data_IF_411357676788
#
_entry.id   IF_411357676788
#
_cell.length_a   1.000
_cell.length_b   1.000
_cell.length_c   1.000
_cell.angle_alpha   90.00
_cell.angle_beta   90.00
_cell.angle_gamma   90.00
#
_symmetry.space_group_name_H-M   'P 1'
#
loop_
_entity.id
_entity.type
_entity.pdbx_description
1 polymer ?
#
# COMPACT_ATOMS: atom_id res chain seq x y z
N UNK A 1 2.35 -10.10 -11.84
CA UNK A 1 3.22 -8.36 -11.85
C UNK A 1 2.10 -7.89 -11.62
N UNK A 2 2.36 -6.38 -10.59
CA UNK A 2 1.78 -5.71 -10.02
C UNK A 2 0.85 -5.05 -11.58
N UNK A 3 1.49 -4.65 -12.25
CA UNK A 3 1.28 -4.04 -13.68
C UNK A 3 -0.09 -4.96 -13.84
N UNK A 4 -0.20 -6.37 -13.78
CA UNK A 4 -1.06 -6.63 -14.34
C UNK A 4 -2.33 -7.18 -13.23
N UNK A 5 -2.41 -6.91 -12.07
CA UNK A 5 -3.19 -6.49 -10.83
C UNK A 5 -4.11 -5.40 -11.04
N UNK A 6 -3.27 -4.34 -11.48
CA UNK A 6 -3.49 -2.52 -11.77
C UNK A 6 -4.37 -2.90 -13.23
N UNK A 7 -4.26 -3.54 -13.60
CA UNK A 7 -4.68 -3.73 -15.12
C UNK A 7 -6.20 -4.18 -14.95
N UNK A 8 -6.25 -5.06 -14.07
CA UNK A 8 -7.49 -5.79 -14.01
C UNK A 8 -8.42 -5.02 -13.34
N UNK A 9 -7.85 -4.21 -13.00
CA UNK A 9 -8.79 -2.47 -12.17
C UNK A 9 -9.64 -1.93 -13.15
N UNK A 10 -9.20 -2.31 -14.44
CA UNK A 10 -9.75 -1.14 -15.43
C UNK A 10 -11.33 -1.41 -16.05
N UNK A 11 -12.15 -2.65 -15.81
CA UNK A 11 -13.47 -3.06 -15.72
C UNK A 11 -14.17 -2.64 -14.50
N UNK A 12 -13.95 -3.01 -13.60
CA UNK A 12 -14.11 -2.48 -11.91
C UNK A 12 -14.67 -0.45 -12.31
N UNK A 13 -13.26 -0.26 -12.55
CA UNK A 13 -13.11 1.57 -12.48
C UNK A 13 -14.02 1.97 -13.58
N UNK A 14 -14.14 1.73 -15.04
CA UNK A 14 -15.17 1.84 -15.81
C UNK A 14 -16.72 1.71 -15.18
N UNK A 15 -17.04 0.68 -14.74
CA UNK A 15 -18.41 -0.27 -13.84
C UNK A 15 -18.63 1.51 -12.92
N UNK A 16 -17.79 1.21 -12.39
CA UNK A 16 -18.04 2.28 -10.85
C UNK A 16 -18.46 3.88 -11.70
N UNK A 17 -17.54 4.12 -13.14
CA UNK A 17 -17.67 5.47 -13.31
C UNK A 17 -19.36 5.47 -14.46
N UNK A 18 -19.85 4.31 -14.68
CA UNK A 18 -21.24 4.10 -14.97
C UNK A 18 -22.41 4.23 -14.00
N UNK A 19 -22.18 3.77 -12.92
CA UNK A 19 -23.10 3.90 -11.72
C UNK A 19 -22.79 4.82 -11.07
N UNK A 20 -22.20 5.36 -10.47
CA UNK A 20 -21.95 6.18 -9.54
C UNK A 20 -21.29 7.67 -9.86
N UNK A 21 -22.74 8.82 -10.36
CA UNK A 21 -22.34 10.28 -11.18
C UNK A 21 -21.10 10.64 -10.03
N UNK A 22 -20.66 11.06 -9.03
CA UNK A 22 -20.66 11.50 -8.37
C UNK A 22 -18.51 11.00 -8.33
N UNK A 23 -18.44 9.65 -9.42
CA UNK A 23 -17.08 9.21 -9.50
C UNK A 23 -16.34 10.29 -10.63
N UNK A 24 -17.33 10.92 -11.03
CA UNK A 24 -16.20 11.96 -11.90
C UNK A 24 -16.54 13.66 -11.12
N UNK A 25 -17.37 13.67 -10.67
CA UNK A 25 -17.38 15.16 -9.52
C UNK A 25 -16.74 15.65 -9.12
N UNK A 26 -16.47 14.09 -8.30
CA UNK A 26 -15.80 14.37 -6.63
C UNK A 26 -14.47 14.15 -7.11
N UNK A 27 -13.32 14.27 -6.52
CA UNK A 27 -11.79 14.39 -6.96
C UNK A 27 -11.06 12.92 -5.48
N UNK A 28 -11.87 13.46 -4.57
CA UNK A 28 -12.05 12.44 -3.46
C UNK A 28 -12.85 10.89 -3.53
N UNK A 29 -13.47 10.56 -4.53
CA UNK A 29 -13.90 9.38 -4.96
C UNK A 29 -13.17 8.29 -4.39
N UNK A 30 -14.11 6.82 -3.62
CA UNK A 30 -13.00 6.20 -3.42
C UNK A 30 -12.41 5.34 -4.29
N UNK A 31 -13.07 5.25 -5.11
CA UNK A 31 -12.49 4.50 -6.24
C UNK A 31 -11.40 5.02 -6.81
N UNK A 32 -11.36 6.09 -7.29
CA UNK A 32 -10.38 6.73 -7.41
C UNK A 32 -8.72 6.68 -6.53
N UNK A 33 -9.33 6.90 -4.85
CA UNK A 33 -8.12 7.22 -4.30
C UNK A 33 -7.65 5.64 -3.97
N UNK A 34 -8.85 4.63 -4.30
CA UNK A 34 -8.16 3.48 -4.17
C UNK A 34 -6.76 3.04 -5.49
N UNK A 35 -7.55 2.97 -6.32
CA UNK A 35 -5.90 2.92 -7.59
C UNK A 35 -5.09 4.08 -7.31
N UNK A 36 -5.18 4.73 -6.80
CA UNK A 36 -4.48 6.24 -6.80
C UNK A 36 -3.43 5.46 -5.27
N UNK A 37 -3.74 5.05 -4.43
CA UNK A 37 -3.07 4.50 -3.44
C UNK A 37 -2.00 3.51 -3.56
N UNK A 38 -3.08 2.53 -4.29
CA UNK A 38 -2.32 0.99 -5.11
C UNK A 38 -1.13 1.49 -5.59
N UNK A 39 -1.48 2.22 -7.11
CA UNK A 39 -0.29 3.09 -7.88
C UNK A 39 0.75 3.70 -7.23
N UNK A 40 0.46 4.73 -6.39
CA UNK A 40 1.57 4.87 -4.91
C UNK A 40 2.22 4.17 -4.50
N UNK A 41 1.91 2.71 -3.84
CA UNK A 41 2.34 2.19 -3.20
C UNK A 41 3.13 1.17 -4.07
N UNK A 42 2.84 1.11 -5.56
CA UNK A 42 3.54 -0.46 -6.30
C UNK A 42 4.79 0.48 -7.11
N UNK A 43 4.74 2.31 -6.90
CA UNK A 43 5.77 2.74 -7.34
C UNK A 43 7.10 2.68 -6.69
N UNK A 44 7.15 2.52 -4.94
CA UNK A 44 8.09 2.44 -4.11
C UNK A 44 8.46 0.66 -4.83
N UNK A 45 7.94 -0.40 -5.18
CA UNK A 45 8.00 -1.86 -4.73
C UNK A 45 9.30 -2.47 -5.43
N UNK A 46 10.36 -1.60 -6.07
CA UNK A 46 11.75 -1.69 -7.18
C UNK A 46 12.68 -1.71 -5.69
N UNK A 47 12.35 -1.12 -4.61
CA UNK A 47 13.43 -0.58 -3.77
C UNK A 47 13.40 -1.47 -2.49
N UNK A 48 12.05 -2.16 -1.99
CA UNK A 48 11.87 -2.84 -0.81
C UNK A 48 12.71 -4.31 -0.81
N UNK A 49 13.03 -4.91 0.12
CA UNK A 49 13.24 -6.22 0.33
C UNK A 49 12.18 -7.28 0.14
N UNK A 50 12.47 -8.38 -0.38
CA UNK A 50 11.98 -9.65 -0.67
C UNK A 50 10.26 -10.06 0.29
N UNK A 51 10.64 -10.30 1.28
CA UNK A 51 9.23 -10.03 2.19
C UNK A 51 7.88 -8.77 2.22
N UNK A 52 8.50 -7.91 2.08
CA UNK A 52 7.70 -6.62 2.06
C UNK A 52 7.13 -6.50 0.93
N UNK A 53 7.76 -6.98 -0.02
CA UNK A 53 7.21 -6.79 -1.56
C UNK A 53 6.16 -7.85 -1.57
N UNK A 54 5.93 -9.49 -1.10
CA UNK A 54 5.74 -10.20 -1.08
C UNK A 54 3.98 -9.91 -0.24
N UNK A 55 4.35 -9.19 1.05
CA UNK A 55 3.09 -8.75 1.76
C UNK A 55 1.92 -7.92 0.54
N UNK A 56 3.01 -7.11 -0.01
CA UNK A 56 2.25 -5.71 -0.51
C UNK A 56 1.50 -6.24 -1.64
N UNK A 57 2.19 -7.24 -2.60
CA UNK A 57 1.81 -7.91 -3.37
C UNK A 57 0.13 -9.14 -3.20
N UNK A 58 0.40 -9.49 -1.72
CA UNK A 58 -0.40 -10.01 -1.33
C UNK A 58 -2.07 -9.49 -1.40
N UNK A 59 -1.25 -8.24 -0.52
CA UNK A 59 -2.42 -7.38 -0.34
C UNK A 59 -3.10 -6.58 -1.12
N UNK A 60 -2.63 -6.75 -2.06
CA UNK A 60 -3.10 -5.92 -3.90
C UNK A 60 -3.86 -6.74 -4.25
N UNK A 61 -3.43 -7.81 -4.10
CA UNK A 61 -4.10 -8.98 -4.90
C UNK A 61 -5.34 -9.69 -4.65
N UNK A 62 -5.50 -9.55 -3.00
CA UNK A 62 -6.19 -9.48 -1.76
C UNK A 62 -7.44 -8.55 -2.58
N UNK A 63 -7.32 -7.11 -2.38
CA UNK A 63 -7.93 -5.87 -2.79
C UNK A 63 -8.49 -6.09 -3.94
N UNK A 64 -7.70 -6.67 -5.23
CA UNK A 64 -8.59 -6.70 -6.89
C UNK A 64 -9.45 -7.80 -6.96
N UNK A 65 -9.00 -8.67 -6.55
CA UNK A 65 -9.56 -9.94 -6.67
C UNK A 65 -10.91 -10.05 -5.76
N UNK A 66 -11.36 -9.46 -4.33
CA UNK A 66 -12.21 -9.32 -3.39
C UNK A 66 -13.17 -8.52 -4.91
N UNK A 67 -12.85 -6.93 -5.53
CA UNK A 67 -13.08 -5.95 -6.40
C UNK A 67 -13.90 -6.55 -7.44
N UNK A 68 -13.13 -7.67 -7.65
CA UNK A 68 -13.77 -8.28 -9.30
C UNK A 68 -14.79 -9.48 -9.14
N UNK A 69 -14.86 -10.13 -7.81
CA UNK A 69 -15.75 -10.68 -7.61
C UNK A 69 -16.97 -10.52 -6.44
N UNK A 70 -17.09 -9.55 -6.01
CA UNK A 70 -18.17 -8.16 -5.15
C UNK A 70 -18.42 -7.60 -5.89
N UNK A 71 -17.87 -6.43 -6.53
CA UNK A 71 -18.38 -5.70 -6.84
C UNK A 71 -19.43 -5.93 -8.35
N UNK A 72 -20.50 -6.06 -7.17
CA UNK A 72 -21.61 -5.95 -8.29
C UNK A 72 -22.55 -4.54 -8.75
N UNK A 73 -23.31 -4.02 -8.16
CA UNK A 73 -23.77 -2.73 -8.16
C UNK A 73 -23.33 -1.53 -7.22
N UNK A 74 -23.28 -1.57 -6.07
CA UNK A 74 -22.54 -0.77 -4.56
C UNK A 74 -21.39 -0.24 -4.77
N UNK A 75 -21.01 1.34 -4.88
CA UNK A 75 -19.97 1.43 -4.87
C UNK A 75 -19.23 1.76 -3.74
N UNK A 76 -20.10 1.09 -2.80
CA UNK A 76 -19.35 1.11 -1.02
C UNK A 76 -18.11 0.60 -1.09
N UNK A 77 -18.23 -0.41 -1.29
CA UNK A 77 -17.06 -1.90 -1.54
C UNK A 77 -15.90 -0.94 -1.96
N UNK A 78 -15.73 0.43 -2.75
CA UNK A 78 -14.32 0.91 -2.61
C UNK A 78 -13.80 1.94 -1.67
N UNK A 79 -15.33 1.97 -0.57
CA UNK A 79 -14.36 2.58 0.67
C UNK A 79 -14.18 1.74 1.67
N UNK A 80 -14.57 0.76 1.54
CA UNK A 80 -14.47 -0.29 2.75
C UNK A 80 -12.61 -0.60 2.25
N UNK A 81 -12.78 -1.06 0.78
CA UNK A 81 -11.69 -1.58 0.41
C UNK A 81 -9.89 -0.68 0.34
N UNK A 82 -10.47 0.96 0.67
CA UNK A 82 -9.79 1.84 0.47
C UNK A 82 -9.25 1.81 1.92
N UNK A 83 -9.90 2.16 2.72
CA UNK A 83 -9.66 1.65 4.53
C UNK A 83 -8.93 0.92 4.66
N UNK A 84 -9.47 -0.28 4.62
CA UNK A 84 -8.57 -1.30 4.62
C UNK A 84 -6.81 -1.04 3.97
N UNK A 85 -7.19 -1.16 2.66
CA UNK A 85 -5.93 -0.59 1.96
C UNK A 85 -4.76 0.47 2.83
N UNK A 86 -5.29 1.48 3.39
CA UNK A 86 -4.91 2.25 3.98
C UNK A 86 -4.49 1.91 5.37
N UNK A 87 -4.89 1.31 6.31
CA UNK A 87 -5.03 1.04 7.57
C UNK A 87 -3.31 -0.23 6.94
N UNK A 88 -3.39 -1.02 6.01
CA UNK A 88 -2.18 -2.23 5.91
C UNK A 88 -0.95 -1.19 5.91
N UNK A 89 -1.13 -0.15 4.89
CA UNK A 89 0.00 0.73 4.14
C UNK A 89 0.66 1.38 5.73
N UNK A 90 -0.19 1.53 6.41
CA UNK A 90 -0.14 2.80 7.05
C UNK A 90 0.75 1.42 8.56
N UNK A 91 0.17 1.05 8.60
CA UNK A 91 1.12 -0.33 9.87
C UNK A 91 2.33 -0.71 9.35
N UNK A 92 2.47 -0.88 7.63
CA UNK A 92 4.00 -1.55 7.31
C UNK A 92 4.71 -0.13 7.57
N UNK A 93 4.26 1.17 6.90
CA UNK A 93 5.31 1.94 7.08
C UNK A 93 5.43 2.57 8.98
N UNK A 94 4.94 2.26 9.44
CA UNK A 94 5.06 2.53 11.32
C UNK A 94 6.04 1.17 11.55
N UNK A 95 5.81 -0.05 10.76
CA UNK A 95 6.77 -0.88 10.97
C UNK A 95 8.21 -0.95 10.73
N UNK A 96 8.45 -0.37 9.43
CA UNK A 96 9.28 0.40 9.25
C UNK A 96 10.33 1.39 9.81
N UNK A 97 9.64 2.19 9.99
CA UNK A 97 9.98 3.43 10.86
C UNK A 97 10.65 2.79 12.24
N UNK A 98 10.31 2.02 12.96
CA UNK A 98 10.38 1.20 14.31
C UNK A 98 11.77 0.38 13.80
N UNK A 99 12.17 -0.17 13.09
CA UNK A 99 13.06 -1.19 12.68
C UNK A 99 14.30 -0.03 11.97
N UNK A 100 13.72 1.23 11.44
CA UNK A 100 15.46 1.92 11.22
C UNK A 100 15.66 2.55 12.09
N UNK A 101 14.71 2.84 13.35
CA UNK A 101 15.09 3.50 14.59
C UNK A 101 16.05 2.49 15.57
N UNK A 102 15.68 1.69 15.29
CA UNK A 102 16.45 0.16 15.98
C UNK A 102 17.71 0.03 15.55
N UNK A 103 18.09 0.04 13.81
CA UNK A 103 19.19 -0.43 13.70
C UNK A 103 20.02 1.23 13.64
N UNK A 104 19.33 2.42 13.83
CA UNK A 104 20.19 3.20 13.77
C UNK A 104 20.74 3.37 15.25
N UNK A 105 20.22 3.13 16.35
CA UNK A 105 20.34 2.85 18.00
C UNK A 105 21.73 1.91 17.92
N UNK A 106 21.30 0.72 17.48
CA UNK A 106 22.69 -0.59 17.61
C UNK A 106 23.73 0.39 17.01
N UNK A 107 24.05 0.75 15.85
CA UNK A 107 24.52 1.11 15.17
C UNK A 107 25.38 2.68 15.37
N UNK A 108 24.67 3.39 16.35
CA UNK A 108 24.99 4.35 17.19
C UNK A 108 25.77 3.88 18.71
N UNK A 109 25.19 3.15 19.23
CA UNK A 109 26.12 2.19 20.47
C UNK A 109 27.03 1.38 19.86
N UNK A 110 27.24 1.29 19.01
CA UNK A 110 27.96 0.40 18.67
C UNK A 110 29.73 1.12 18.37
N UNK A 111 29.17 2.19 17.60
CA UNK A 111 30.23 3.38 17.66
C UNK A 111 30.73 3.90 18.81
N UNK A 112 29.62 4.37 19.54
CA UNK A 112 30.39 4.77 21.10
C UNK A 112 30.88 3.55 21.65
N UNK A 113 30.94 2.19 21.49
CA UNK A 113 31.39 1.21 22.23
C UNK A 113 33.14 0.95 21.81
N UNK A 114 33.14 1.49 20.80
CA UNK A 114 34.11 1.10 19.54
C UNK A 114 35.63 2.22 20.08
N UNK A 115 34.69 3.46 20.10
CA UNK A 115 35.32 4.76 20.21
C UNK A 115 35.55 4.47 21.81
N UNK A 116 34.96 4.10 22.66
CA UNK A 116 35.66 4.28 23.73
C UNK A 116 36.96 2.95 24.19
N UNK A 117 36.78 1.40 23.09
CA UNK A 117 37.81 0.95 23.44
C UNK A 117 38.99 1.18 22.72
N UNK A 118 39.61 2.36 21.97
CA UNK A 118 40.54 3.04 21.55
C UNK A 118 40.93 4.07 22.40
N UNK A 119 39.96 4.26 23.14
CA UNK A 119 40.69 5.25 24.24
C UNK A 119 41.43 5.02 25.30
N UNK A 120 41.17 3.73 25.49
CA UNK A 120 42.46 2.74 26.65
C UNK A 120 43.69 2.27 26.00
#
# INVERSE_FOLDING_TARGET
>A
SLKALIGRMQIPMLKVALLDKTFFSRGSHPARRLLNEIASASLGWAEHNDARRDSLYQKIEQVVMRLLNDFVDDPAIFAELLEDFIAFTGDERRRSELLEQRTRDAEEGRAKAELARQAV
#
